data_IF_487663539816
#
_entry.id   IF_487663539816
#
_cell.length_a   1.000
_cell.length_b   1.000
_cell.length_c   1.000
_cell.angle_alpha   90.00
_cell.angle_beta   90.00
_cell.angle_gamma   90.00
#
_symmetry.space_group_name_H-M   'P 1'
#
loop_
_entity.id
_entity.type
_entity.pdbx_description
1 polymer ?
#
# COMPACT_ATOMS: atom_id res chain seq x y z
N UNK A 1 18.39 3.51 1.15
CA UNK A 1 17.63 2.39 1.66
C UNK A 1 16.03 2.51 2.12
N UNK A 2 15.68 3.09 0.93
CA UNK A 2 14.40 3.49 1.97
C UNK A 2 13.24 2.68 2.08
N UNK A 3 13.51 2.37 3.72
CA UNK A 3 12.96 1.26 4.70
C UNK A 3 11.33 1.24 4.85
N UNK A 4 10.65 1.25 3.72
CA UNK A 4 9.01 0.59 3.98
C UNK A 4 8.73 -1.04 4.16
N UNK A 5 8.23 -0.87 5.06
CA UNK A 5 7.24 -2.17 5.72
C UNK A 5 5.79 -2.19 5.35
N UNK A 6 5.80 -3.30 4.49
CA UNK A 6 3.91 -3.43 4.76
C UNK A 6 3.60 -4.79 5.60
N UNK A 7 2.81 -4.38 6.77
CA UNK A 7 2.22 -5.62 7.76
C UNK A 7 0.78 -5.48 7.09
N UNK A 8 0.62 -7.02 6.69
CA UNK A 8 -0.83 -7.23 6.97
C UNK A 8 -1.25 -8.46 7.98
N UNK A 9 -2.23 -7.77 8.98
CA UNK A 9 -3.11 -8.48 9.86
C UNK A 9 -4.66 -8.29 9.44
N UNK A 10 -5.34 -7.59 10.55
CA UNK A 10 -6.49 -7.48 10.68
C UNK A 10 -7.03 -6.23 9.65
N UNK A 11 -5.96 -5.56 9.53
CA UNK A 11 -5.60 -4.17 8.99
C UNK A 11 -4.57 -4.36 8.31
N UNK A 12 -3.90 -3.01 7.32
CA UNK A 12 -3.21 -3.03 6.24
C UNK A 12 -2.56 -1.95 7.18
N UNK A 13 -1.04 -2.09 7.27
CA UNK A 13 -0.04 -1.09 7.83
C UNK A 13 0.94 -0.33 6.95
N UNK A 14 0.53 0.70 6.40
CA UNK A 14 2.04 0.65 5.62
C UNK A 14 3.29 1.92 6.70
N UNK A 15 3.60 1.27 7.04
CA UNK A 15 5.14 2.54 7.97
C UNK A 15 6.09 2.77 7.35
N UNK A 16 7.03 4.09 7.60
CA UNK A 16 7.76 4.15 7.32
C UNK A 16 8.56 6.02 7.97
N UNK A 17 9.40 6.33 7.24
CA UNK A 17 9.94 7.55 7.59
C UNK A 17 9.45 8.73 6.40
N UNK A 18 9.49 9.94 6.66
CA UNK A 18 9.27 10.56 5.42
C UNK A 18 9.73 11.93 5.71
N UNK A 19 10.55 13.08 5.20
CA UNK A 19 11.06 14.35 5.35
C UNK A 19 9.99 15.21 5.26
N UNK A 20 9.82 16.17 6.27
CA UNK A 20 8.72 17.33 6.84
C UNK A 20 9.52 18.20 7.38
N UNK A 21 9.86 19.39 6.01
CA UNK A 21 10.49 20.79 6.75
C UNK A 21 11.89 20.72 7.17
N UNK A 22 12.10 19.20 6.54
CA UNK A 22 13.93 18.74 7.22
C UNK A 22 13.92 18.09 8.08
N UNK A 23 12.89 17.49 8.56
CA UNK A 23 12.87 16.90 9.40
C UNK A 23 12.88 15.17 9.42
N UNK A 24 13.25 14.07 9.24
CA UNK A 24 13.03 12.69 9.56
C UNK A 24 11.66 12.78 10.31
N UNK A 25 10.45 12.26 9.46
CA UNK A 25 8.61 11.97 10.75
C UNK A 25 9.26 10.72 10.23
N UNK A 26 8.75 9.40 11.89
CA UNK A 26 7.71 8.28 11.19
C UNK A 26 6.87 8.09 11.02
N UNK A 27 5.92 7.64 9.71
CA UNK A 27 4.75 7.82 9.85
C UNK A 27 4.48 6.75 9.68
N UNK A 28 2.37 6.69 10.70
CA UNK A 28 1.88 4.96 9.84
C UNK A 28 0.38 5.10 9.61
N UNK A 29 0.46 4.64 8.47
CA UNK A 29 -0.95 4.21 7.89
C UNK A 29 -1.78 3.07 7.84
N UNK A 30 -2.80 3.05 8.88
CA UNK A 30 -3.26 1.83 8.80
C UNK A 30 -4.99 2.21 7.61
N UNK A 31 -4.81 0.72 6.63
CA UNK A 31 -6.50 1.29 5.93
C UNK A 31 -6.95 -0.35 6.13
N UNK A 32 -8.50 -0.20 6.11
CA UNK A 32 -9.15 -1.47 5.82
C UNK A 32 -9.18 -2.03 3.71
N UNK A 33 -8.97 -2.98 3.98
CA UNK A 33 -8.68 -3.13 2.61
C UNK A 33 -9.47 -3.88 2.01
N UNK A 34 -9.17 -3.76 0.25
CA UNK A 34 -10.80 -3.98 -0.37
C UNK A 34 -9.89 -4.94 -1.91
N UNK A 35 -10.01 -5.35 -2.48
CA UNK A 35 -9.87 -5.73 -3.77
C UNK A 35 -10.93 -5.18 -4.48
N UNK A 36 -9.80 -4.74 -5.82
CA UNK A 36 -10.52 -4.14 -7.05
C UNK A 36 -10.86 -5.18 -7.40
N UNK A 37 -11.77 -4.66 -8.90
CA UNK A 37 -11.67 -5.39 -9.88
C UNK A 37 -11.12 -5.53 -10.89
N UNK A 38 -10.20 -4.76 -10.86
CA UNK A 38 -8.74 -5.07 -11.89
C UNK A 38 -7.68 -5.80 -11.37
N UNK A 39 -8.21 -6.31 -9.91
CA UNK A 39 -7.15 -7.55 -9.36
C UNK A 39 -5.72 -6.33 -8.77
N UNK A 40 -6.21 -5.78 -7.79
CA UNK A 40 -5.02 -4.64 -7.60
C UNK A 40 -5.67 -4.24 -5.88
N UNK A 41 -4.91 -3.86 -4.83
CA UNK A 41 -5.21 -3.59 -2.83
C UNK A 41 -5.76 -2.44 -2.99
N UNK A 42 -6.62 -1.96 -2.87
CA UNK A 42 -7.04 -0.43 -2.46
C UNK A 42 -7.23 -0.62 -0.76
N UNK A 43 -6.89 0.01 0.11
CA UNK A 43 -7.35 1.01 1.36
C UNK A 43 -7.88 1.95 1.50
N UNK A 44 -9.23 1.55 2.30
CA UNK A 44 -10.07 2.46 2.93
C UNK A 44 -8.98 3.19 4.25
N UNK A 45 -8.65 4.40 4.11
CA UNK A 45 -7.51 4.41 5.52
C UNK A 45 -8.58 5.14 6.52
N UNK A 46 -8.06 4.53 7.89
CA UNK A 46 -9.07 4.72 8.70
C UNK A 46 -8.01 5.14 9.93
N UNK A 47 -6.55 5.03 9.80
CA UNK A 47 -5.69 5.84 10.76
C UNK A 47 -4.26 6.72 10.53
N UNK A 48 -4.57 7.75 10.31
CA UNK A 48 -2.64 8.62 10.02
C UNK A 48 -2.12 8.48 11.42
N UNK A 49 -0.67 8.29 11.55
CA UNK A 49 -0.16 8.76 12.51
C UNK A 49 0.98 8.95 11.81
N UNK A 50 1.66 10.29 12.25
CA UNK A 50 2.69 11.24 11.58
C UNK A 50 3.31 12.05 12.57
N UNK A 51 4.40 11.52 13.08
CA UNK A 51 5.34 11.95 13.97
C UNK A 51 4.58 12.40 15.77
N UNK A 52 3.40 11.98 15.50
CA UNK A 52 2.99 12.35 16.85
C UNK A 52 2.19 13.41 16.55
N UNK A 53 2.03 13.71 15.64
CA UNK A 53 0.85 14.96 15.09
C UNK A 53 -0.72 14.92 15.69
N UNK A 54 -1.23 15.73 16.29
CA UNK A 54 -2.89 15.64 16.20
C UNK A 54 -3.39 16.29 14.82
N UNK A 55 -3.34 15.55 13.61
CA UNK A 55 -3.88 15.98 12.59
C UNK A 55 -5.34 15.18 12.17
N UNK A 56 -6.34 15.96 11.73
CA UNK A 56 -7.42 15.17 11.10
C UNK A 56 -6.48 14.19 9.84
N UNK A 57 -7.47 13.00 9.64
CA UNK A 57 -6.84 11.97 8.91
C UNK A 57 -6.58 12.42 7.39
N UNK A 58 -7.49 13.26 7.33
CA UNK A 58 -7.23 13.84 5.28
C UNK A 58 -6.06 14.77 5.06
N UNK A 59 -6.14 15.66 6.35
CA UNK A 59 -4.69 16.63 6.52
C UNK A 59 -3.58 15.89 6.73
N UNK A 60 -3.56 14.79 7.14
CA UNK A 60 -2.33 13.93 7.44
C UNK A 60 -2.13 13.13 6.32
N UNK A 61 -2.88 12.73 5.72
CA UNK A 61 -2.96 11.88 4.47
C UNK A 61 -2.46 12.56 2.72
N UNK A 62 -2.97 14.24 3.02
CA UNK A 62 -2.22 15.20 2.28
C UNK A 62 -0.99 15.72 2.28
N UNK A 63 -0.88 15.76 3.55
CA UNK A 63 1.05 16.20 3.81
C UNK A 63 1.60 14.28 3.11
N UNK A 64 1.18 13.74 3.75
CA UNK A 64 2.09 12.18 3.12
C UNK A 64 2.12 12.10 1.74
N UNK A 65 1.06 12.43 1.12
CA UNK A 65 0.87 12.33 -0.58
C UNK A 65 1.68 13.55 -1.29
N UNK A 66 2.14 14.60 -0.56
CA UNK A 66 2.75 15.63 -1.12
C UNK A 66 4.13 15.59 -0.83
N UNK A 67 4.76 14.65 0.11
CA UNK A 67 6.07 14.70 0.10
C UNK A 67 6.61 13.09 0.94
N UNK A 68 6.18 12.01 0.16
CA UNK A 68 6.35 10.92 0.12
C UNK A 68 6.59 10.57 -0.76
N UNK A 69 8.32 10.05 -1.30
CA UNK A 69 8.52 9.23 -2.37
C UNK A 69 7.81 7.67 -2.14
N UNK A 70 6.79 7.41 -2.97
CA UNK A 70 6.38 6.39 -3.46
C UNK A 70 6.82 5.39 -4.48
N UNK A 71 6.48 4.32 -4.13
CA UNK A 71 7.06 3.49 -5.37
C UNK A 71 5.79 3.58 -6.33
N UNK A 72 6.35 4.10 -8.16
CA UNK A 72 5.02 3.79 -8.81
C UNK A 72 3.84 2.94 -9.13
N UNK A 73 3.95 1.75 -7.68
CA UNK A 73 2.56 1.16 -8.08
C UNK A 73 1.99 1.67 -6.61
N UNK A 74 2.38 2.51 -6.00
CA UNK A 74 1.31 2.86 -4.73
C UNK A 74 1.51 4.56 -5.18
N UNK A 75 0.01 4.25 -4.79
CA UNK A 75 -0.84 5.86 -4.62
C UNK A 75 -1.85 6.32 -3.31
N UNK A 76 -1.82 7.88 -3.31
CA UNK A 76 -2.14 8.47 -2.20
C UNK A 76 -3.31 9.49 -2.97
N UNK A 77 -4.91 9.10 -2.44
CA UNK A 77 -5.99 9.87 -2.91
C UNK A 77 -6.85 10.72 -1.42
N UNK A 78 -6.38 11.27 -1.45
CA UNK A 78 -6.51 12.07 0.02
C UNK A 78 -8.13 12.93 0.03
N UNK A 79 -8.76 12.79 -0.61
CA UNK A 79 -9.91 13.41 -1.44
C UNK A 79 -11.45 12.15 -1.12
N UNK A 80 -10.95 10.89 -1.65
CA UNK A 80 -10.96 9.68 -1.09
C UNK A 80 -10.91 8.94 -0.26
N UNK A 81 -9.72 9.41 0.97
CA UNK A 81 -8.71 8.90 2.04
C UNK A 81 -8.76 7.40 1.37
N UNK A 82 -7.71 6.93 0.34
CA UNK A 82 -7.74 5.86 -0.03
C UNK A 82 -6.04 5.61 -0.74
N UNK A 83 -5.68 4.82 -0.08
CA UNK A 83 -4.12 3.90 -0.81
C UNK A 83 -4.43 2.67 -1.84
N UNK A 84 -4.02 2.78 -3.21
CA UNK A 84 -4.35 2.38 -4.11
C UNK A 84 -2.72 1.80 -4.47
N UNK A 85 -2.65 0.41 -4.15
CA UNK A 85 -1.36 -0.74 -4.44
C UNK A 85 -1.70 -1.09 -5.89
N UNK A 86 -1.63 -0.83 -7.13
CA UNK A 86 -1.47 -1.19 -8.17
C UNK A 86 -0.32 -2.60 -8.26
N UNK A 87 -1.18 -3.90 -7.93
CA UNK A 87 0.11 -4.84 -8.23
C UNK A 87 0.40 -5.57 -9.57
N UNK A 88 -0.32 -5.14 -10.89
CA UNK A 88 -0.02 -5.25 -11.76
C UNK A 88 1.09 -4.04 -11.93
N UNK A 89 1.45 -2.62 -11.68
CA UNK A 89 3.01 -2.48 -11.82
C UNK A 89 3.77 -2.75 -10.93
N UNK A 90 3.77 -3.42 -9.86
CA UNK A 90 5.02 -4.85 -9.28
C UNK A 90 6.01 -5.01 -10.25
N UNK A 91 7.31 -5.31 -10.26
CA UNK A 91 8.41 -5.49 -10.91
C UNK A 91 8.69 -6.73 -10.43
N UNK A 92 8.35 -7.73 -10.56
CA UNK A 92 8.40 -9.37 -9.92
C UNK A 92 9.29 -9.87 -10.84
N UNK A 93 10.04 -11.12 -10.63
CA UNK A 93 11.30 -12.24 -11.27
C UNK A 93 10.73 -12.56 -12.30
N UNK A 94 11.23 -12.83 -13.15
CA UNK A 94 10.72 -13.99 -14.55
C UNK A 94 9.50 -13.16 -15.26
N UNK A 95 9.84 -12.22 -15.41
CA UNK A 95 8.46 -10.99 -15.90
C UNK A 95 6.63 -11.63 -15.21
N UNK A 96 6.90 -11.80 -13.83
CA UNK A 96 5.60 -12.36 -13.08
C UNK A 96 4.60 -11.37 -13.19
N UNK A 97 3.58 -11.86 -13.10
CA UNK A 97 2.15 -10.95 -12.90
C UNK A 97 2.05 -11.17 -11.45
N UNK A 98 0.99 -10.88 -10.72
CA UNK A 98 0.60 -10.85 -9.68
C UNK A 98 -0.86 -10.09 -9.34
N UNK A 99 -1.98 -10.87 -8.88
CA UNK A 99 -3.24 -10.49 -8.88
C UNK A 99 -3.89 -10.38 -7.64
N UNK A 100 -4.78 -9.86 -6.81
CA UNK A 100 -5.54 -9.93 -5.33
C UNK A 100 -6.96 -10.12 -6.34
N UNK A 101 -7.33 -11.57 -6.16
CA UNK A 101 -8.72 -12.00 -6.47
C UNK A 101 -10.01 -11.46 -5.58
N UNK A 102 -9.78 -11.87 -4.28
CA UNK A 102 -10.59 -11.44 -2.92
C UNK A 102 -9.93 -11.51 -1.97
N UNK A 103 -10.22 -11.14 -0.81
CA UNK A 103 -9.77 -10.93 0.89
C UNK A 103 -11.25 -11.48 1.38
N UNK A 104 -11.32 -12.52 2.20
CA UNK A 104 -12.23 -12.84 2.93
C UNK A 104 -12.17 -12.13 4.50
N UNK A 105 -12.53 -10.83 4.68
CA UNK A 105 -12.83 -10.45 6.24
C UNK A 105 -12.86 -11.07 7.53
N UNK A 106 -13.62 -12.54 7.28
CA UNK A 106 -14.22 -13.41 8.50
C UNK A 106 -12.68 -14.43 8.64
N UNK A 107 -12.20 -14.90 7.84
CA UNK A 107 -10.93 -15.81 8.08
C UNK A 107 -9.83 -14.90 7.99
N UNK A 108 -9.65 -13.86 7.66
CA UNK A 108 -8.31 -12.72 6.78
C UNK A 108 -7.65 -13.41 5.78
N UNK A 109 -8.72 -14.17 4.83
CA UNK A 109 -7.51 -15.18 3.93
C UNK A 109 -7.61 -14.15 2.92
N UNK A 110 -6.45 -13.51 1.92
CA UNK A 110 -6.10 -13.03 1.01
C UNK A 110 -5.84 -13.89 -0.15
N UNK A 111 -6.52 -13.91 -1.25
CA UNK A 111 -6.62 -14.74 -2.50
C UNK A 111 -5.58 -14.20 -3.74
N UNK A 112 -4.53 -14.52 -4.16
CA UNK A 112 -3.26 -13.70 -4.76
C UNK A 112 -3.71 -15.25 -6.32
N UNK A 113 -3.50 -14.34 -7.94
CA UNK A 113 -3.38 -14.86 -9.41
C UNK A 113 -1.55 -14.48 -9.02
N UNK A 114 -1.18 -15.48 -9.10
CA UNK A 114 0.26 -15.34 -9.78
C UNK A 114 0.70 -16.27 -10.79
N UNK A 115 0.94 -15.24 -12.27
CA UNK A 115 1.48 -15.41 -13.63
C UNK A 115 2.93 -15.26 -14.00
N UNK A 116 2.99 -16.53 -14.22
CA UNK A 116 4.31 -16.84 -14.83
C UNK A 116 4.77 -16.92 -16.36
N UNK A 117 5.85 -16.44 -17.10
CA UNK A 117 5.39 -16.93 -18.59
C UNK A 117 6.37 -18.18 -18.72
N UNK A 118 5.65 -18.84 -19.35
CA UNK A 118 5.99 -20.33 -19.47
C UNK A 118 7.26 -20.76 -20.42
N UNK A 119 8.28 -19.38 -20.76
CA UNK A 119 9.70 -19.67 -20.66
C UNK A 119 10.84 -19.49 -20.12
N UNK A 120 9.46 -19.13 -18.68
CA UNK A 120 10.91 -19.07 -17.37
C UNK A 120 10.42 -19.59 -16.55
N UNK A 121 9.84 -21.46 -16.92
CA UNK A 121 9.37 -22.26 -16.15
C UNK A 121 10.41 -23.62 -15.83
N UNK A 122 11.30 -23.85 -16.70
CA UNK A 122 12.41 -24.93 -17.15
C UNK A 122 13.99 -24.19 -16.99
N UNK A 123 14.41 -24.63 -15.49
CA UNK A 123 15.66 -24.21 -15.47
C UNK A 123 16.34 -25.75 -14.66
#
# INVERSE_FOLDING_TARGET
MDGYSLEMTDAVTLKGETVLLGLSIPFALTGEPHATTDGNLQLKVTDISLGGLSLPEKEALTLLAQFLELPAFVSLDADSETVLMNLANIKLPKESAIRLLSIDKETKEYSFEVSIPAENLIE
#
